data_IF_414771143845
#
_entry.id   IF_414771143845
#
_cell.length_a   1.000
_cell.length_b   1.000
_cell.length_c   1.000
_cell.angle_alpha   90.00
_cell.angle_beta   90.00
_cell.angle_gamma   90.00
#
_symmetry.space_group_name_H-M   'P 1'
#
loop_
_entity.id
_entity.type
_entity.pdbx_description
1 polymer ?
#
# COMPACT_ATOMS: atom_id res chain seq x y z
N UNK A 1 8.53 11.84 -9.44
CA UNK A 1 7.45 11.79 -8.13
C UNK A 1 8.50 12.38 -6.66
N UNK A 2 7.95 13.51 -5.68
CA UNK A 2 8.78 13.64 -4.49
C UNK A 2 8.71 12.27 -3.98
N UNK A 3 9.54 12.22 -2.87
CA UNK A 3 9.48 11.08 -2.01
C UNK A 3 8.36 10.82 -1.07
N UNK A 4 7.60 12.12 -0.15
CA UNK A 4 6.60 12.02 -0.02
C UNK A 4 5.01 11.60 -0.57
N UNK A 5 5.64 11.96 -2.10
CA UNK A 5 3.96 11.31 -2.73
C UNK A 5 3.85 9.74 -2.85
N UNK A 6 5.75 9.11 -3.20
CA UNK A 6 5.43 7.62 -3.26
C UNK A 6 4.96 7.21 -1.97
N UNK A 7 5.81 8.00 -0.30
CA UNK A 7 4.98 6.96 0.85
C UNK A 7 3.70 7.35 1.14
N UNK A 8 2.88 8.23 0.51
CA UNK A 8 1.36 8.58 0.55
C UNK A 8 0.68 7.64 -0.28
N UNK A 9 1.36 6.84 -1.44
CA UNK A 9 0.41 5.97 -2.22
C UNK A 9 0.74 4.54 -1.70
N UNK A 10 2.09 4.41 -1.00
CA UNK A 10 2.16 2.97 -0.24
C UNK A 10 1.61 3.30 0.81
N UNK A 11 1.13 4.10 1.30
CA UNK A 11 0.37 4.66 2.55
C UNK A 11 -1.22 3.67 2.50
N UNK A 12 -1.55 4.76 1.24
CA UNK A 12 -2.97 4.13 1.24
C UNK A 12 -3.25 2.08 0.09
N UNK A 13 -1.87 2.14 -0.59
CA UNK A 13 -2.37 0.36 -0.90
C UNK A 13 -1.74 -0.17 0.35
N UNK A 14 -0.99 0.19 1.60
CA UNK A 14 -0.76 -0.90 2.81
C UNK A 14 -2.26 -0.62 3.33
N UNK A 15 -2.91 0.22 3.59
CA UNK A 15 -4.34 0.29 4.10
C UNK A 15 -5.07 -0.39 3.14
N UNK A 16 -5.27 -0.78 1.61
CA UNK A 16 -6.33 -1.25 1.11
C UNK A 16 -6.05 -2.94 1.98
N UNK A 17 -4.60 -3.48 1.54
CA UNK A 17 -4.54 -4.87 2.40
C UNK A 17 -4.71 -5.07 3.08
N UNK A 18 -4.68 -4.21 4.59
CA UNK A 18 -5.16 -4.37 5.53
C UNK A 18 -6.82 -4.23 6.18
N UNK A 19 -7.61 -3.21 5.22
CA UNK A 19 -9.12 -3.92 4.85
C UNK A 19 -9.60 -5.04 4.21
N UNK A 20 -8.89 -5.45 3.58
CA UNK A 20 -9.27 -6.80 2.99
C UNK A 20 -8.61 -7.53 3.42
N UNK A 21 -7.75 -7.92 4.48
CA UNK A 21 -7.55 -8.78 5.59
C UNK A 21 -8.96 -8.49 6.85
N UNK A 22 -9.56 -8.02 6.73
CA UNK A 22 -10.61 -7.28 7.93
C UNK A 22 -9.31 -6.76 9.29
N UNK A 23 -8.21 -5.96 9.19
CA UNK A 23 -7.53 -5.21 10.45
C UNK A 23 -7.77 -4.14 9.88
N UNK A 24 -8.46 -3.44 9.14
CA UNK A 24 -8.68 -2.13 9.06
C UNK A 24 -9.77 -2.14 8.62
N UNK A 25 -11.14 -1.15 9.69
CA UNK A 25 -12.29 -0.89 9.12
C UNK A 25 -12.73 -0.39 7.90
N UNK A 26 -13.72 -0.06 6.78
CA UNK A 26 -14.20 0.12 5.50
C UNK A 26 -14.27 2.14 5.91
N UNK A 27 -14.53 2.15 6.76
CA UNK A 27 -15.09 3.56 7.14
C UNK A 27 -13.04 4.46 7.36
N UNK A 28 -12.56 3.46 8.53
CA UNK A 28 -11.31 4.09 8.62
C UNK A 28 -9.94 4.33 7.45
N UNK A 29 -10.47 3.19 6.37
CA UNK A 29 -9.41 2.95 5.03
C UNK A 29 -9.76 4.68 4.52
N UNK A 30 -11.40 4.78 4.36
CA UNK A 30 -11.80 6.10 3.41
C UNK A 30 -11.32 7.09 3.79
N UNK A 31 -11.14 7.34 5.59
CA UNK A 31 -11.01 8.89 6.09
C UNK A 31 -9.30 8.59 5.72
N UNK A 32 -8.68 7.55 5.60
CA UNK A 32 -7.13 7.65 5.66
C UNK A 32 -6.89 8.11 4.20
N UNK A 33 -7.69 7.19 2.84
CA UNK A 33 -7.24 7.79 1.58
C UNK A 33 -7.75 9.03 1.13
N UNK A 34 -9.15 9.79 1.60
CA UNK A 34 -9.61 10.57 1.20
C UNK A 34 -8.36 11.74 2.10
N UNK A 35 -7.95 11.55 3.01
CA UNK A 35 -7.00 12.64 3.97
C UNK A 35 -5.95 12.54 3.51
N UNK A 36 -5.02 11.69 3.00
CA UNK A 36 -3.76 11.42 2.26
C UNK A 36 -3.47 12.43 1.00
N UNK A 37 -5.23 11.88 0.43
CA UNK A 37 -4.71 12.16 -1.32
C UNK A 37 -5.04 14.02 -1.49
N UNK A 38 -6.08 14.47 -0.42
CA UNK A 38 -6.46 15.98 -0.37
C UNK A 38 -4.57 16.42 -0.25
N UNK A 39 -3.64 16.03 0.48
CA UNK A 39 -2.71 16.49 0.93
C UNK A 39 -1.36 16.38 -0.14
N UNK A 40 -1.10 15.18 -0.60
CA UNK A 40 -0.22 14.68 -1.13
C UNK A 40 -1.11 14.72 -2.85
N UNK A 41 -1.73 14.83 -3.26
CA UNK A 41 -2.49 14.43 -4.15
C UNK A 41 -2.52 12.94 -4.95
N UNK A 42 -2.64 12.96 -5.51
CA UNK A 42 -2.80 11.21 -6.72
C UNK A 42 -1.47 10.81 -7.60
N UNK A 43 -0.78 10.35 -7.28
CA UNK A 43 0.72 9.86 -8.08
C UNK A 43 0.10 9.05 -9.39
N UNK A 44 0.05 9.91 -10.60
CA UNK A 44 -0.03 9.00 -11.83
C UNK A 44 1.12 8.23 -12.49
N UNK A 45 0.34 6.28 -12.64
CA UNK A 45 1.28 5.33 -13.08
C UNK A 45 0.35 4.41 -13.82
N UNK A 46 0.81 3.86 -14.99
CA UNK A 46 0.27 3.25 -15.79
C UNK A 46 -0.10 1.65 -15.48
N UNK A 47 -1.11 1.34 -15.96
CA UNK A 47 -1.50 -0.43 -15.37
C UNK A 47 0.03 -1.35 -16.14
N UNK A 48 0.65 -0.81 -16.81
CA UNK A 48 1.76 -1.13 -17.42
C UNK A 48 3.44 -1.48 -16.05
N UNK A 49 2.75 -0.51 -15.51
CA UNK A 49 3.80 -0.52 -14.23
C UNK A 49 3.90 -0.98 -13.18
N UNK A 50 2.71 -1.78 -12.87
CA UNK A 50 2.22 -2.55 -12.25
C UNK A 50 2.91 -4.00 -11.60
N UNK A 51 3.75 -4.49 -12.72
CA UNK A 51 4.11 -5.49 -12.81
C UNK A 51 5.72 -5.07 -12.78
N UNK A 52 6.38 -3.96 -13.13
CA UNK A 52 7.31 -3.17 -12.59
C UNK A 52 7.33 -2.91 -11.02
N UNK A 53 6.46 -2.32 -10.54
CA UNK A 53 6.55 -1.71 -9.01
C UNK A 53 6.67 -3.16 -8.53
N UNK A 54 5.74 -4.08 -8.68
CA UNK A 54 5.92 -5.28 -7.84
C UNK A 54 7.20 -6.06 -7.81
N UNK A 55 7.72 -5.93 -8.66
CA UNK A 55 9.29 -6.58 -8.79
C UNK A 55 10.39 -5.73 -7.81
N UNK A 56 10.51 -4.54 -8.18
CA UNK A 56 11.24 -3.62 -7.59
C UNK A 56 10.30 -3.97 -6.13
N UNK A 57 9.62 -4.24 -5.48
CA UNK A 57 8.99 -4.72 -4.14
C UNK A 57 9.80 -5.67 -3.48
N UNK A 58 10.36 -6.71 -4.48
CA UNK A 58 11.54 -7.79 -4.22
C UNK A 58 12.71 -7.43 -3.41
N UNK A 59 13.20 -6.35 -3.55
CA UNK A 59 14.52 -5.77 -3.62
C UNK A 59 14.73 -4.92 -2.23
N UNK A 60 13.13 -4.60 -1.57
CA UNK A 60 13.07 -3.95 -0.19
C UNK A 60 14.15 -4.54 0.66
N UNK A 61 14.59 -3.60 1.65
CA UNK A 61 15.73 -4.23 2.77
C UNK A 61 14.78 -5.31 3.81
N UNK A 62 13.55 -5.17 4.16
CA UNK A 62 12.46 -5.25 5.04
C UNK A 62 12.72 -6.99 4.64
N UNK A 63 12.83 -7.34 3.45
CA UNK A 63 12.05 -8.23 3.04
C UNK A 63 13.37 -10.06 3.22
N UNK A 64 12.81 -11.01 3.77
CA UNK A 64 13.63 -11.96 4.60
C UNK A 64 13.14 -13.04 4.42
N UNK A 65 14.00 -14.10 3.85
CA UNK A 65 14.12 -15.60 3.59
C UNK A 65 12.88 -15.77 2.06
N UNK A 66 12.94 -14.58 0.90
CA UNK A 66 12.03 -14.67 0.33
C UNK A 66 10.82 -13.77 0.44
N UNK A 67 10.71 -13.33 1.37
CA UNK A 67 9.28 -13.39 1.94
C UNK A 67 9.29 -11.51 1.76
N UNK A 68 8.23 -11.31 0.87
CA UNK A 68 7.50 -9.88 1.02
C UNK A 68 6.49 -9.17 1.74
N UNK A 69 7.63 -8.33 3.07
CA UNK A 69 7.70 -7.77 4.35
C UNK A 69 6.64 -6.41 4.41
N UNK A 70 5.66 -5.96 4.84
CA UNK A 70 4.88 -4.75 5.02
C UNK A 70 4.14 -4.54 6.44
N UNK A 71 4.33 -3.15 6.35
CA UNK A 71 3.65 -2.70 7.43
C UNK A 71 2.10 -2.50 6.91
N UNK A 72 1.29 -3.20 8.28
CA UNK A 72 -0.25 -3.47 7.72
C UNK A 72 -1.40 -2.61 9.08
N UNK A 73 -1.92 -1.13 8.44
CA UNK A 73 -2.76 -0.69 9.66
C UNK A 73 -3.69 -1.83 10.39
N UNK A 74 -3.57 -1.76 11.67
CA UNK A 74 -4.77 -2.65 12.55
C UNK A 74 -5.32 -2.02 13.25
N UNK A 75 -5.26 -0.18 12.89
CA UNK A 75 -6.61 0.81 13.25
C UNK A 75 -5.86 1.87 12.90
N UNK A 76 -6.46 3.35 13.16
CA UNK A 76 -6.09 4.70 12.84
C UNK A 76 -4.61 4.84 14.05
N UNK A 77 -3.53 4.93 13.76
CA UNK A 77 -2.53 5.40 15.06
C UNK A 77 -2.07 4.00 15.37
N UNK A 78 -2.36 2.98 14.84
CA UNK A 78 -1.67 1.52 14.86
C UNK A 78 -1.34 0.34 13.94
N UNK A 79 -0.17 0.02 14.26
CA UNK A 79 0.38 -1.07 13.01
C UNK A 79 0.82 -2.15 13.24
N UNK A 80 1.17 -3.29 12.69
CA UNK A 80 2.09 -4.10 12.78
C UNK A 80 2.88 -4.51 11.49
N UNK A 81 4.31 -4.51 12.13
CA UNK A 81 5.15 -4.93 11.32
C UNK A 81 5.70 -6.34 10.63
N UNK A 82 6.72 -6.51 9.65
CA UNK A 82 7.07 -7.74 9.57
C UNK A 82 5.59 -8.38 9.02
N UNK A 83 4.74 -7.84 8.22
CA UNK A 83 3.57 -8.90 7.79
C UNK A 83 3.79 -8.70 6.75
N UNK A 84 3.54 -10.36 6.33
CA UNK A 84 3.75 -10.96 5.00
C UNK A 84 2.79 -10.75 4.35
N UNK A 85 2.93 -10.19 3.04
CA UNK A 85 2.22 -10.13 1.82
C UNK A 85 2.54 -11.46 0.92
N UNK A 86 1.65 -11.35 0.03
CA UNK A 86 1.61 -12.13 -1.56
C UNK A 86 1.64 -11.14 -2.54
N UNK A 87 2.43 -11.19 -3.86
CA UNK A 87 2.72 -10.46 -4.97
C UNK A 87 1.04 -10.31 -5.52
N UNK A 88 0.03 -10.98 -5.02
CA UNK A 88 -1.20 -10.71 -5.51
C UNK A 88 -2.04 -9.51 -4.93
N UNK A 89 -1.64 -9.91 -3.33
CA UNK A 89 -2.27 -8.16 -2.70
C UNK A 89 -1.49 -7.19 -3.06
N UNK A 90 -0.23 -7.27 -3.56
CA UNK A 90 0.42 -6.11 -3.94
C UNK A 90 -0.04 -5.55 -5.79
N UNK A 91 -0.70 -6.74 -5.73
CA UNK A 91 -1.01 -6.22 -7.67
C UNK A 91 -2.23 -5.71 -7.70
N UNK A 92 -3.19 -6.27 -6.68
CA UNK A 92 -4.49 -5.85 -6.11
C UNK A 92 -4.84 -4.69 -5.33
N UNK A 93 -3.79 -4.43 -4.59
CA UNK A 93 -3.72 -2.96 -3.80
C UNK A 93 -3.11 -1.54 -4.64
N UNK A 94 -2.09 -1.70 -5.58
CA UNK A 94 -1.54 -1.09 -6.56
C UNK A 94 -3.00 -1.02 -7.96
N UNK A 95 -3.73 -1.90 -8.01
CA UNK A 95 -4.60 -1.87 -9.05
C UNK A 95 -6.00 -0.56 -8.54
N UNK A 96 -6.20 -1.00 -7.16
CA UNK A 96 -7.62 0.03 -6.29
C UNK A 96 -6.66 0.97 -6.26
N UNK A 97 -5.71 1.57 -6.14
CA UNK A 97 -4.79 2.37 -6.02
C UNK A 97 -5.01 3.77 -7.39
N UNK A 98 -4.89 2.87 -8.59
CA UNK A 98 -4.81 3.35 -10.04
C UNK A 98 -6.45 3.69 -10.27
N UNK A 99 -7.68 3.22 -9.78
CA UNK A 99 -8.56 2.99 -9.90
C UNK A 99 -9.33 4.48 -8.93
N UNK A 100 -8.85 4.68 -7.85
CA UNK A 100 -9.04 6.01 -7.06
C UNK A 100 -8.89 6.84 -7.54
#
# INVERSE_FOLDING_TARGET
ILHGEAIAAGLIAEGFIARHRNLLKDDAFRELYTFVLAIFGKVEFDVNDLASIGELMKQDKKNKDNKLLCVLLNDIGSASWDTEISPDEVQNALSFYLAL
#
